data_IF_759138806431
#
_entry.id   IF_759138806431
#
_cell.length_a   1.000
_cell.length_b   1.000
_cell.length_c   1.000
_cell.angle_alpha   90.00
_cell.angle_beta   90.00
_cell.angle_gamma   90.00
#
_symmetry.space_group_name_H-M   'P 1'
#
loop_
_entity.id
_entity.type
_entity.pdbx_description
1 polymer ?
#
# COMPACT_ATOMS: atom_id res chain seq x y z
N UNK A 1 -4.00 -8.36 -6.14
CA UNK A 1 -3.40 -8.27 -4.87
C UNK A 1 -2.38 -7.19 -4.80
N UNK A 2 -2.59 -6.54 -3.43
CA UNK A 2 -1.97 -5.10 -3.29
C UNK A 2 -1.05 -5.69 -1.87
N UNK A 3 -0.07 -4.48 -2.02
CA UNK A 3 1.14 -5.10 -1.35
C UNK A 3 1.63 -3.67 -1.03
N UNK A 4 2.47 -3.79 0.62
CA UNK A 4 2.71 -2.50 0.98
C UNK A 4 4.21 -2.77 1.35
N UNK A 5 4.79 -1.67 1.29
CA UNK A 5 6.33 -1.85 1.28
C UNK A 5 6.08 -0.55 2.03
N UNK A 6 7.53 -0.51 2.81
CA UNK A 6 8.18 0.87 3.39
C UNK A 6 9.77 0.81 3.06
N UNK A 7 9.60 2.44 2.79
CA UNK A 7 11.10 2.90 2.51
C UNK A 7 11.50 3.87 3.53
N UNK A 8 12.12 3.23 4.62
CA UNK A 8 12.96 3.90 6.39
C UNK A 8 13.73 4.82 5.90
N UNK A 9 14.85 4.78 4.60
CA UNK A 9 15.54 6.12 4.29
C UNK A 9 14.70 7.51 3.90
N UNK A 10 13.51 7.12 3.42
CA UNK A 10 12.25 8.19 3.17
C UNK A 10 11.32 8.56 3.81
N UNK A 11 11.44 7.56 5.01
CA UNK A 11 10.03 7.40 5.79
C UNK A 11 8.47 7.18 5.20
N UNK A 12 8.68 6.57 4.25
CA UNK A 12 7.55 6.48 3.82
C UNK A 12 6.94 5.09 3.71
N UNK A 13 5.48 4.58 3.26
CA UNK A 13 4.44 3.18 3.32
C UNK A 13 3.96 3.64 2.00
N UNK A 14 3.73 2.64 1.11
CA UNK A 14 3.54 2.43 -0.45
C UNK A 14 2.49 1.28 -0.37
N UNK A 15 1.14 1.26 -0.69
CA UNK A 15 -0.15 0.46 -1.03
C UNK A 15 0.04 0.89 -2.57
N UNK A 16 0.15 -0.81 -2.65
CA UNK A 16 0.31 -0.70 -4.73
C UNK A 16 0.09 -2.49 -5.17
N UNK A 17 -0.44 -2.37 -6.26
CA UNK A 17 -0.41 -3.32 -6.89
C UNK A 17 0.88 -3.93 -8.04
N UNK A 18 1.42 -2.65 -8.02
CA UNK A 18 2.92 -2.61 -8.67
C UNK A 18 3.97 -3.63 -7.89
N UNK A 19 4.72 -4.41 -8.74
CA UNK A 19 6.14 -4.57 -7.97
C UNK A 19 6.97 -3.36 -7.93
N UNK A 20 7.29 -3.27 -6.92
CA UNK A 20 8.44 -1.80 -7.00
C UNK A 20 9.84 -2.53 -6.88
N UNK A 21 10.78 -2.39 -8.02
CA UNK A 21 11.93 -2.44 -7.59
C UNK A 21 12.76 -1.15 -8.01
N UNK A 22 13.34 -0.58 -6.80
CA UNK A 22 13.98 0.81 -6.24
C UNK A 22 15.02 0.61 -5.15
N UNK A 23 16.19 1.86 -5.06
CA UNK A 23 16.41 1.36 -3.76
C UNK A 23 15.56 2.35 -2.26
N UNK A 24 15.76 1.49 -1.27
CA UNK A 24 15.38 1.76 -0.28
C UNK A 24 14.10 1.08 0.24
N UNK A 25 13.33 0.74 -0.96
CA UNK A 25 11.71 -0.48 -0.84
C UNK A 25 11.86 -1.63 -0.58
N UNK A 26 11.06 -1.96 0.61
CA UNK A 26 11.08 -3.10 1.44
C UNK A 26 9.92 -3.76 1.38
N UNK A 27 9.61 -5.17 0.88
CA UNK A 27 8.21 -5.47 1.23
C UNK A 27 8.27 -5.88 2.24
N UNK A 28 6.78 -5.37 3.01
CA UNK A 28 6.46 -6.23 4.51
C UNK A 28 5.32 -6.95 4.11
N UNK A 29 4.32 -6.92 3.14
CA UNK A 29 3.22 -8.17 3.13
C UNK A 29 2.34 -7.36 2.11
N UNK A 30 1.47 -8.72 2.07
CA UNK A 30 0.47 -8.55 0.54
C UNK A 30 -0.71 -8.49 1.17
N UNK A 31 -1.73 -8.54 0.36
CA UNK A 31 -3.44 -8.40 0.83
C UNK A 31 -4.02 -8.72 -0.41
N UNK A 32 -5.03 -9.36 -0.23
CA UNK A 32 -5.90 -9.61 -1.57
C UNK A 32 -6.78 -8.49 -2.01
N UNK A 33 -7.42 -7.30 -1.07
CA UNK A 33 -8.28 -6.75 -1.20
C UNK A 33 -7.16 -5.30 -0.93
N UNK A 34 -7.50 -3.95 -1.56
CA UNK A 34 -7.58 -2.85 -1.06
C UNK A 34 -7.29 -1.94 -0.03
N UNK A 35 -8.57 -2.26 1.23
CA UNK A 35 -8.74 -1.69 2.40
C UNK A 35 -7.77 -2.48 3.12
N UNK A 36 -7.67 -3.80 3.06
CA UNK A 36 -6.82 -4.78 3.85
C UNK A 36 -5.48 -4.32 4.09
N UNK A 37 -4.52 -3.68 2.56
CA UNK A 37 -3.59 -3.39 2.64
C UNK A 37 -3.31 -1.69 2.85
N UNK A 38 -4.54 -1.19 2.73
CA UNK A 38 -4.51 0.48 3.34
C UNK A 38 -4.69 0.05 4.53
N UNK A 39 -5.13 -0.25 5.59
CA UNK A 39 -5.33 -0.72 6.99
C UNK A 39 -3.78 -1.02 7.81
N UNK A 40 -3.32 -1.70 7.06
CA UNK A 40 -1.66 -2.45 7.34
C UNK A 40 -1.03 -1.24 7.53
N UNK A 41 -0.96 -0.33 6.12
CA UNK A 41 0.10 0.45 5.57
C UNK A 41 -0.17 1.67 6.81
N UNK A 42 -1.79 2.09 7.10
CA UNK A 42 -1.70 3.24 7.74
C UNK A 42 -1.20 2.45 9.45
N UNK A 43 -1.41 1.61 9.92
CA UNK A 43 -1.31 0.98 11.41
C UNK A 43 0.48 1.30 11.08
N UNK A 44 1.24 0.85 10.29
CA UNK A 44 2.79 1.11 9.95
C UNK A 44 3.43 2.42 10.12
N UNK A 45 2.64 3.57 9.28
CA UNK A 45 2.84 4.65 8.95
C UNK A 45 2.44 6.15 10.47
N UNK A 46 1.53 5.39 11.05
CA UNK A 46 1.34 6.16 12.44
C UNK A 46 2.06 5.41 13.41
N UNK A 47 2.37 4.26 13.12
CA UNK A 47 3.58 3.77 14.08
C UNK A 47 5.29 4.31 14.09
N UNK A 48 5.45 4.65 13.23
CA UNK A 48 6.50 4.77 12.53
C UNK A 48 6.60 6.56 12.66
N UNK A 49 5.79 7.38 12.26
CA UNK A 49 5.51 8.66 11.97
C UNK A 49 6.08 8.60 10.26
N UNK A 50 5.62 7.90 9.64
CA UNK A 50 5.96 7.62 8.12
C UNK A 50 4.82 8.31 7.30
N UNK A 51 5.28 8.92 5.98
CA UNK A 51 3.82 9.58 5.44
C UNK A 51 3.13 8.00 4.30
N UNK A 52 2.19 8.28 4.54
CA UNK A 52 1.26 6.65 3.87
C UNK A 52 0.99 7.30 2.35
N UNK A 53 1.41 6.48 1.76
CA UNK A 53 1.16 6.69 -0.01
C UNK A 53 0.77 5.33 -0.67
N UNK A 54 -0.64 5.65 -1.83
CA UNK A 54 -1.04 4.75 -2.63
C UNK A 54 -1.43 5.23 -3.98
N UNK A 55 -1.55 4.28 -4.74
CA UNK A 55 -2.01 5.26 -6.28
C UNK A 55 -3.60 5.14 -6.37
N UNK A 56 -4.17 6.26 -6.36
CA UNK A 56 -5.58 6.60 -6.24
C UNK A 56 -6.58 5.35 -7.30
N UNK A 57 -5.90 4.95 -8.69
CA UNK A 57 -6.37 4.16 -9.68
C UNK A 57 -6.67 2.85 -8.78
N UNK A 58 -5.66 2.31 -8.29
CA UNK A 58 -5.42 1.34 -7.34
C UNK A 58 -6.58 0.59 -6.67
N UNK A 59 -7.28 2.16 -5.65
CA UNK A 59 -8.14 2.17 -5.22
C UNK A 59 -9.41 2.43 -5.59
N UNK A 60 -9.75 2.99 -6.79
CA UNK A 60 -10.87 3.53 -7.71
C UNK A 60 -11.34 1.54 -8.67
N UNK A 61 -9.81 1.40 -8.97
CA UNK A 61 -10.09 0.03 -9.66
C UNK A 61 -11.01 -1.70 -8.93
N UNK A 62 -10.77 -1.23 -7.23
CA UNK A 62 -11.46 -2.38 -6.34
C UNK A 62 -12.81 -1.84 -5.92
N UNK A 63 -12.74 -0.70 -5.81
CA UNK A 63 -14.20 -0.14 -5.56
C UNK A 63 -15.01 -0.76 -6.46
N UNK A 64 -14.54 -0.10 -7.55
CA UNK A 64 -15.72 -0.49 -9.01
C UNK A 64 -15.80 -1.91 -9.53
N UNK A 65 -14.80 -2.57 -8.66
CA UNK A 65 -14.71 -4.15 -9.16
C UNK A 65 -15.79 -4.52 -7.98
N UNK A 66 -15.83 -4.07 -6.95
CA UNK A 66 -16.87 -4.34 -5.45
C UNK A 66 -18.65 -4.10 -6.30
N UNK A 67 -18.54 -2.93 -6.95
CA UNK A 67 -20.19 -2.61 -7.52
C UNK A 67 -20.57 -3.47 -8.41
N UNK A 68 -19.58 -4.29 -9.21
CA UNK A 68 -19.76 -5.15 -10.43
C UNK A 68 -20.39 -6.64 -10.07
N UNK A 69 -19.68 -7.03 -8.63
CA UNK A 69 -20.20 -8.39 -8.08
C UNK A 69 -21.78 -8.37 -7.46
#
# INVERSE_FOLDING_TARGET
MFRVYINPKEERVLVTKLRVAGEGWVLVTKYATWEKAYRKALYIANKLDYVLEWFLEDQIEEALQVFKN
#
